data_IF_314001097499
#
_entry.id   IF_314001097499
#
_cell.length_a   1.000
_cell.length_b   1.000
_cell.length_c   1.000
_cell.angle_alpha   90.00
_cell.angle_beta   90.00
_cell.angle_gamma   90.00
#
_symmetry.space_group_name_H-M   'P 1'
#
loop_
_entity.id
_entity.type
_entity.pdbx_description
1 polymer ?
#
# COMPACT_ATOMS: atom_id res chain seq x y z
N UNK A 1 -13.70 -12.58 -11.43
CA UNK A 1 -13.36 -11.95 -10.31
C UNK A 1 -12.78 -10.59 -11.08
N UNK A 2 -13.21 -9.27 -9.97
CA UNK A 2 -12.28 -7.83 -10.88
C UNK A 2 -11.14 -8.28 -9.81
N UNK A 3 -10.26 -7.67 -10.27
CA UNK A 3 -8.80 -7.38 -10.11
C UNK A 3 -9.21 -6.59 -9.01
N UNK A 4 -8.68 -7.25 -7.66
CA UNK A 4 -8.46 -6.62 -6.19
C UNK A 4 -7.04 -5.80 -6.74
N UNK A 5 -7.00 -4.30 -5.98
CA UNK A 5 -6.38 -3.40 -6.06
C UNK A 5 -5.07 -4.11 -5.04
N UNK A 6 -5.49 -4.57 -4.19
CA UNK A 6 -4.42 -4.75 -3.50
C UNK A 6 -3.30 -6.64 -3.67
N UNK A 7 -3.58 -6.65 -4.61
CA UNK A 7 -3.05 -8.36 -5.19
C UNK A 7 -2.57 -8.18 -7.14
N UNK A 8 -1.07 -8.44 -6.95
CA UNK A 8 -0.80 -9.08 -8.16
C UNK A 8 -1.01 -10.48 -8.27
N UNK A 9 -1.28 -10.81 -9.53
CA UNK A 9 -0.69 -12.77 -9.84
C UNK A 9 0.17 -12.79 -10.35
N UNK A 10 1.39 -13.31 -10.32
CA UNK A 10 2.35 -13.44 -10.79
C UNK A 10 3.10 -15.16 -10.98
N UNK A 11 3.69 -15.47 -12.17
CA UNK A 11 4.20 -16.95 -12.04
C UNK A 11 5.08 -16.85 -11.07
N UNK A 12 5.38 -17.92 -10.29
CA UNK A 12 6.74 -17.77 -9.31
C UNK A 12 7.23 -19.54 -9.33
N UNK A 13 8.43 -19.50 -8.96
CA UNK A 13 8.64 -20.68 -9.15
C UNK A 13 9.43 -21.36 -7.78
N UNK A 14 8.57 -22.21 -7.48
CA UNK A 14 8.64 -22.51 -5.66
C UNK A 14 9.22 -23.50 -5.23
N UNK A 15 10.40 -23.85 -4.51
CA UNK A 15 11.77 -24.48 -4.03
C UNK A 15 11.23 -25.02 -2.67
N UNK A 16 10.84 -26.81 -2.67
CA UNK A 16 10.82 -27.30 -2.02
C UNK A 16 11.49 -28.36 -1.59
N UNK A 17 11.93 -28.41 -0.40
CA UNK A 17 13.57 -29.22 -0.11
C UNK A 17 13.05 -30.99 -0.08
N UNK A 18 14.14 -31.39 -1.29
CA UNK A 18 13.99 -32.90 -2.03
C UNK A 18 12.76 -32.67 -2.92
N UNK A 19 11.88 -31.75 -3.13
CA UNK A 19 11.68 -31.77 -4.18
C UNK A 19 11.73 -31.05 -5.33
N UNK A 20 11.88 -31.62 -7.27
CA UNK A 20 11.96 -30.85 -8.01
C UNK A 20 11.28 -28.97 -8.11
N UNK A 21 11.78 -27.87 -8.48
CA UNK A 21 11.29 -26.89 -8.26
C UNK A 21 9.89 -26.68 -9.33
N UNK A 22 8.99 -26.37 -8.76
CA UNK A 22 7.39 -26.25 -9.25
C UNK A 22 6.99 -24.63 -9.97
N UNK A 23 6.59 -24.38 -11.02
CA UNK A 23 6.16 -23.25 -11.85
C UNK A 23 4.77 -23.62 -11.24
N UNK A 24 3.94 -21.98 -10.74
CA UNK A 24 2.64 -22.09 -10.18
C UNK A 24 2.40 -20.87 -10.63
N UNK A 25 0.64 -19.80 -10.37
CA UNK A 25 0.36 -18.97 -10.20
C UNK A 25 0.16 -18.45 -8.51
N UNK A 26 1.01 -17.57 -7.88
CA UNK A 26 0.73 -17.22 -6.53
C UNK A 26 0.15 -15.84 -6.68
N UNK A 27 -0.60 -15.62 -5.85
CA UNK A 27 -1.25 -13.96 -5.54
C UNK A 27 -0.45 -13.86 -4.23
N UNK A 28 -0.06 -12.49 -4.87
CA UNK A 28 0.76 -11.38 -4.09
C UNK A 28 0.48 -10.26 -3.74
N UNK A 29 0.94 -9.51 -2.17
CA UNK A 29 0.49 -8.13 -2.26
C UNK A 29 1.32 -7.25 -2.92
N UNK A 30 0.42 -6.01 -3.57
CA UNK A 30 0.80 -5.13 -4.22
C UNK A 30 1.53 -4.52 -3.57
N UNK A 31 2.11 -3.88 -3.53
CA UNK A 31 3.00 -2.47 -3.18
C UNK A 31 2.86 -1.25 -4.32
N UNK A 32 2.44 -0.32 -3.77
CA UNK A 32 2.89 1.07 -4.50
C UNK A 32 3.01 2.63 -3.94
N UNK A 33 3.67 3.20 -4.72
CA UNK A 33 4.10 4.69 -3.86
C UNK A 33 3.04 5.25 -3.55
N UNK A 34 2.78 5.97 -2.43
CA UNK A 34 1.60 7.43 -2.32
C UNK A 34 2.36 8.07 -1.76
N UNK A 35 2.42 9.13 -2.84
CA UNK A 35 2.65 10.56 -2.06
C UNK A 35 1.96 11.45 -1.51
N UNK A 36 2.01 11.82 0.01
CA UNK A 36 1.04 12.50 0.94
C UNK A 36 1.66 13.74 0.27
N UNK A 37 0.13 14.66 0.15
CA UNK A 37 0.57 16.28 0.15
C UNK A 37 -0.14 17.16 1.23
N UNK A 38 0.18 17.97 1.49
CA UNK A 38 -0.92 18.60 2.12
C UNK A 38 -0.56 20.44 1.80
N UNK A 39 -1.84 20.87 1.13
CA UNK A 39 -1.94 22.09 0.58
C UNK A 39 -1.02 22.04 -0.08
N UNK A 40 -1.27 20.78 -1.16
CA UNK A 40 -0.01 20.69 -2.63
C UNK A 40 1.21 20.53 -2.29
N UNK A 41 2.01 20.89 -1.05
CA UNK A 41 3.31 20.74 -0.43
C UNK A 41 3.64 18.98 -0.01
N UNK A 42 4.33 18.17 -1.05
CA UNK A 42 4.61 17.13 -0.57
C UNK A 42 5.40 16.86 0.94
N UNK A 43 4.86 16.27 1.03
CA UNK A 43 5.51 16.27 2.84
C UNK A 43 5.90 14.46 3.21
N UNK A 44 5.40 13.91 2.40
CA UNK A 44 6.25 12.23 2.44
C UNK A 44 5.63 11.67 1.37
N UNK A 45 6.86 10.28 0.96
CA UNK A 45 6.78 9.13 -0.32
C UNK A 45 6.84 7.85 0.58
N UNK A 46 5.55 7.20 0.78
CA UNK A 46 5.85 5.93 1.18
C UNK A 46 5.38 4.80 0.39
N UNK A 47 5.55 3.61 0.72
CA UNK A 47 4.77 2.48 0.32
C UNK A 47 3.85 1.54 0.92
N UNK A 48 2.51 1.29 0.28
CA UNK A 48 1.25 0.93 0.71
C UNK A 48 0.85 0.01 -0.42
N UNK A 49 0.32 -0.37 0.27
CA UNK A 49 -1.58 -1.80 -0.48
C UNK A 49 -2.56 -0.99 -0.82
N UNK A 50 -2.90 -0.70 -2.28
CA UNK A 50 -3.93 0.45 -2.77
C UNK A 50 -5.26 -0.22 -2.16
N UNK A 51 -5.89 1.30 -1.93
CA UNK A 51 -7.45 0.89 -1.49
C UNK A 51 -7.65 1.18 0.08
N UNK A 52 -6.81 2.23 0.84
CA UNK A 52 -7.28 2.66 1.58
C UNK A 52 -6.30 3.97 1.74
N UNK A 53 -6.48 5.23 0.97
CA UNK A 53 -5.28 5.74 0.57
C UNK A 53 -5.58 6.90 1.41
N UNK A 54 -6.91 7.27 1.87
CA UNK A 54 -7.45 8.46 2.48
C UNK A 54 -7.01 8.20 4.39
N UNK A 55 -7.44 6.83 4.51
CA UNK A 55 -7.28 6.73 6.05
C UNK A 55 -5.74 6.28 6.37
N UNK A 56 -4.88 5.77 4.98
CA UNK A 56 -3.53 5.84 5.52
C UNK A 56 -3.01 7.15 5.59
N UNK A 57 -3.70 8.48 4.80
CA UNK A 57 -2.88 9.13 5.12
C UNK A 57 -3.19 10.28 6.52
N UNK A 58 -4.89 10.46 6.63
CA UNK A 58 -4.98 10.94 7.85
C UNK A 58 -4.51 9.79 8.95
N UNK A 59 -4.24 8.73 9.08
CA UNK A 59 -3.34 8.14 10.26
C UNK A 59 -1.72 8.54 10.30
N UNK A 60 -1.65 8.76 8.95
CA UNK A 60 0.18 9.08 9.02
C UNK A 60 0.40 10.36 9.46
N UNK A 61 -0.01 11.38 8.92
CA UNK A 61 -0.63 12.50 9.16
C UNK A 61 -0.51 12.98 10.92
N UNK A 62 -1.22 12.13 11.23
CA UNK A 62 -1.30 11.96 13.16
C UNK A 62 -0.05 11.53 13.82
N UNK A 63 0.07 10.38 13.33
CA UNK A 63 1.45 9.61 13.73
C UNK A 63 2.89 10.85 13.61
N UNK A 64 2.66 11.31 12.58
CA UNK A 64 4.04 12.17 12.26
C UNK A 64 3.58 13.88 12.82
N UNK A 65 2.26 13.84 13.75
CA UNK A 65 2.45 15.09 14.90
C UNK A 65 1.91 16.52 13.59
N UNK A 66 1.93 16.34 12.20
CA UNK A 66 1.34 17.11 11.05
C UNK A 66 0.18 17.45 11.57
N UNK A 67 -1.01 16.29 12.26
CA UNK A 67 -2.04 16.79 12.73
C UNK A 67 -2.59 16.61 14.12
N UNK A 68 -3.67 16.91 14.86
CA UNK A 68 -3.40 16.77 16.18
C UNK A 68 -4.89 16.38 16.42
N UNK A 69 -5.71 16.75 15.78
CA UNK A 69 -6.80 15.97 15.97
C UNK A 69 -7.95 16.13 14.76
N UNK A 70 -8.88 14.87 14.58
CA UNK A 70 -10.16 15.33 13.41
C UNK A 70 -10.14 16.79 12.51
N UNK A 71 -10.38 17.81 13.62
CA UNK A 71 -10.71 19.08 13.08
C UNK A 71 -9.71 19.61 12.62
N UNK A 72 -8.21 19.26 12.22
CA UNK A 72 -7.27 19.84 11.55
C UNK A 72 -7.33 19.32 9.59
N UNK A 73 -8.19 18.41 9.34
CA UNK A 73 -8.52 17.84 8.46
C UNK A 73 -9.49 18.33 7.83
N UNK A 74 -9.72 19.06 6.66
CA UNK A 74 -10.88 19.76 6.14
C UNK A 74 -11.73 18.77 5.20
N UNK A 75 -10.76 18.18 4.16
CA UNK A 75 -10.99 17.35 3.12
C UNK A 75 -9.53 16.40 2.77
N UNK A 76 -9.88 15.33 2.23
CA UNK A 76 -8.47 14.54 1.79
C UNK A 76 -8.99 13.80 0.29
#
# INVERSE_FOLDING_TARGET
>A
MPSSPEIVCAEILRWRRGEEPRREQDALAREEPLEIRVRGQSVAVTMRTPGRDAELAAGFLLTEGLVTCRGDIVEI
#
